data_IF_288279723982
#
_entry.id   IF_288279723982
#
_cell.length_a   1.000
_cell.length_b   1.000
_cell.length_c   1.000
_cell.angle_alpha   90.00
_cell.angle_beta   90.00
_cell.angle_gamma   90.00
#
_symmetry.space_group_name_H-M   'P 1'
#
loop_
_entity.id
_entity.type
_entity.pdbx_description
1 polymer ?
#
# COMPACT_ATOMS: atom_id res chain seq x y z
N UNK A 1 0.12 -5.41 7.79
CA UNK A 1 -1.12 -6.43 7.32
C UNK A 1 -1.97 -5.54 6.54
N UNK A 2 -2.05 -6.50 5.27
CA UNK A 2 -3.18 -5.81 3.93
C UNK A 2 -4.32 -5.99 4.50
N UNK A 3 -5.42 -5.09 4.36
CA UNK A 3 -6.51 -4.80 4.46
C UNK A 3 -7.47 -5.51 3.05
N UNK A 4 -8.46 -6.60 3.57
CA UNK A 4 -9.30 -7.04 2.58
C UNK A 4 -10.54 -6.30 2.75
N UNK A 5 -11.28 -6.20 2.14
CA UNK A 5 -13.24 -5.66 2.23
C UNK A 5 -13.23 -4.51 3.17
N UNK A 6 -12.20 -3.36 2.42
CA UNK A 6 -12.20 -1.93 3.43
C UNK A 6 -13.52 -1.43 3.52
N UNK A 7 -14.22 -1.43 2.55
CA UNK A 7 -15.61 -0.35 2.56
C UNK A 7 -16.37 -0.97 4.12
N UNK A 8 -15.81 -2.48 4.55
CA UNK A 8 -16.69 -2.93 5.88
C UNK A 8 -15.67 -2.35 7.08
N UNK A 9 -15.04 -2.71 7.00
CA UNK A 9 -13.46 -2.51 7.81
C UNK A 9 -13.13 -1.16 8.16
N UNK A 10 -13.15 -0.46 7.44
CA UNK A 10 -12.55 0.90 7.35
C UNK A 10 -12.67 1.65 9.22
N UNK A 11 -13.67 1.83 9.09
CA UNK A 11 -13.97 1.54 10.50
C UNK A 11 -13.40 1.50 11.77
N UNK A 12 -12.71 0.76 11.50
CA UNK A 12 -11.51 -0.02 12.97
C UNK A 12 -10.56 0.59 12.59
N UNK A 13 -10.13 1.49 11.54
CA UNK A 13 -8.73 1.94 11.54
C UNK A 13 -9.17 3.59 12.01
N UNK A 14 -8.14 4.46 11.81
CA UNK A 14 -7.93 5.37 11.65
C UNK A 14 -6.40 5.91 11.54
N UNK A 15 -6.17 7.39 11.59
CA UNK A 15 -5.13 8.01 11.10
C UNK A 15 -4.59 7.93 9.53
N UNK A 16 -5.44 7.37 8.64
CA UNK A 16 -5.58 7.58 7.33
C UNK A 16 -4.50 8.82 6.91
N UNK A 17 -4.19 8.11 6.08
CA UNK A 17 -2.62 8.58 5.07
C UNK A 17 -2.84 7.89 3.83
N UNK A 18 -2.07 8.73 2.60
CA UNK A 18 -2.32 8.09 1.24
C UNK A 18 -0.54 8.31 0.83
N UNK A 19 0.17 7.12 0.77
CA UNK A 19 1.01 7.42 0.27
C UNK A 19 1.00 7.01 -1.60
N UNK A 20 1.71 7.99 -2.49
CA UNK A 20 1.74 7.88 -3.41
C UNK A 20 3.33 7.29 -3.95
N UNK A 21 3.21 6.12 -4.62
CA UNK A 21 4.38 5.17 -4.69
C UNK A 21 4.79 5.27 -6.29
N UNK A 22 5.59 6.53 -6.91
CA UNK A 22 5.31 6.41 -8.33
C UNK A 22 6.61 5.94 -8.98
N UNK A 23 7.64 4.71 -8.64
CA UNK A 23 8.46 3.79 -8.45
C UNK A 23 8.95 2.97 -7.75
N UNK A 24 9.29 2.00 -7.83
CA UNK A 24 10.21 1.27 -7.02
C UNK A 24 11.10 1.52 -6.34
N UNK A 25 11.84 2.84 -6.96
CA UNK A 25 12.91 3.56 -6.13
C UNK A 25 12.28 4.51 -4.93
N UNK A 26 10.83 4.91 -5.40
CA UNK A 26 10.70 5.46 -4.69
C UNK A 26 9.92 4.99 -2.92
N UNK A 27 9.42 3.95 -3.58
CA UNK A 27 9.16 2.61 -2.23
C UNK A 27 10.41 2.52 -1.15
N UNK A 28 11.40 2.10 -1.99
CA UNK A 28 12.11 1.73 -0.80
C UNK A 28 13.05 2.55 -0.17
N UNK A 29 13.00 4.34 -0.95
CA UNK A 29 13.56 5.18 -0.48
C UNK A 29 13.44 5.64 0.86
N UNK A 30 14.60 5.73 1.69
CA UNK A 30 14.69 6.15 3.01
C UNK A 30 14.24 5.38 4.08
N UNK A 31 13.53 4.30 3.61
CA UNK A 31 13.21 3.03 4.51
C UNK A 31 13.32 1.89 4.66
N UNK A 32 14.63 1.55 5.67
CA UNK A 32 15.40 0.57 5.78
C UNK A 32 14.93 -1.09 6.32
N UNK A 33 13.63 -0.74 6.68
CA UNK A 33 12.72 -1.78 7.16
C UNK A 33 11.79 -2.65 6.12
N UNK A 34 11.49 -1.72 5.17
CA UNK A 34 11.14 -2.12 3.84
C UNK A 34 12.17 -2.81 2.52
N UNK A 35 13.54 -2.15 3.17
CA UNK A 35 15.00 -2.64 2.14
C UNK A 35 15.42 -4.17 3.22
N UNK A 36 15.25 -4.51 4.25
CA UNK A 36 15.38 -5.59 4.56
C UNK A 36 14.70 -6.13 4.53
N UNK A 37 13.44 -6.22 4.27
CA UNK A 37 12.46 -7.07 4.13
C UNK A 37 12.29 -7.54 2.76
N UNK A 38 12.68 -7.07 1.82
CA UNK A 38 12.47 -7.18 0.74
C UNK A 38 13.89 -7.72 -0.03
N UNK A 39 15.17 -7.65 0.90
CA UNK A 39 16.57 -8.63 0.45
C UNK A 39 16.09 -9.90 0.83
N UNK A 40 15.66 -10.18 2.61
CA UNK A 40 15.32 -11.32 2.92
C UNK A 40 14.56 -12.31 2.29
N UNK A 41 13.02 -11.39 1.48
CA UNK A 41 12.02 -12.36 0.91
C UNK A 41 12.91 -12.77 -0.23
N UNK A 42 13.65 -11.50 -1.05
CA UNK A 42 14.08 -12.68 -2.49
C UNK A 42 15.35 -12.76 -2.77
N UNK A 43 16.32 -12.67 -1.73
CA UNK A 43 17.24 -12.85 -1.83
C UNK A 43 18.58 -12.10 -2.87
N UNK A 44 17.75 -10.87 -2.84
CA UNK A 44 18.46 -10.20 -4.15
C UNK A 44 18.89 -8.64 -3.03
N UNK A 45 19.95 -7.76 -3.49
CA UNK A 45 20.07 -6.71 -2.30
C UNK A 45 19.28 -6.02 -3.44
N UNK A 46 18.84 -5.00 -2.78
CA UNK A 46 18.44 -3.58 -3.48
C UNK A 46 18.44 -2.78 -4.25
N UNK A 47 20.27 -2.65 -4.34
CA UNK A 47 21.19 -1.84 -5.04
C UNK A 47 21.14 -2.70 -6.19
N UNK A 48 20.85 -4.25 -6.36
CA UNK A 48 20.81 -4.89 -7.83
C UNK A 48 19.26 -5.36 -8.49
N UNK A 49 18.37 -5.11 -7.71
CA UNK A 49 16.95 -4.58 -8.00
C UNK A 49 16.79 -4.32 -9.72
N UNK A 50 16.97 -3.64 -10.49
CA UNK A 50 16.88 -3.02 -11.61
C UNK A 50 17.45 -3.74 -12.63
N UNK A 51 18.64 -4.34 -12.02
CA UNK A 51 19.56 -5.89 -12.86
C UNK A 51 18.84 -6.99 -12.87
N UNK A 52 18.26 -6.93 -11.73
CA UNK A 52 17.50 -8.30 -11.40
C UNK A 52 15.96 -8.54 -11.57
N UNK A 53 15.53 -7.73 -11.63
CA UNK A 53 14.44 -7.04 -11.81
C UNK A 53 13.05 -8.75 -12.74
N UNK A 54 13.85 -9.05 -13.85
CA UNK A 54 13.39 -10.00 -14.58
C UNK A 54 13.77 -11.10 -14.29
N UNK A 55 14.53 -11.65 -12.83
CA UNK A 55 14.43 -12.71 -12.06
C UNK A 55 13.55 -12.93 -10.99
N UNK A 56 12.30 -11.45 -10.82
CA UNK A 56 11.82 -11.83 -10.17
C UNK A 56 10.14 -11.58 -10.80
N UNK A 57 9.29 -12.86 -10.62
CA UNK A 57 8.06 -13.28 -11.39
C UNK A 57 6.56 -12.41 -11.14
N UNK A 58 6.75 -11.81 -9.95
CA UNK A 58 5.98 -10.67 -9.62
C UNK A 58 5.73 -9.52 -10.17
N UNK A 59 4.57 -8.58 -9.98
CA UNK A 59 4.85 -7.60 -10.97
C UNK A 59 4.58 -6.58 -9.67
N UNK A 60 5.32 -5.57 -10.04
CA UNK A 60 5.90 -4.39 -9.00
C UNK A 60 4.71 -3.92 -7.69
N UNK A 61 2.95 -4.02 -8.68
CA UNK A 61 1.96 -3.92 -7.08
C UNK A 61 1.93 -5.39 -6.39
N UNK A 62 2.34 -6.86 -6.70
CA UNK A 62 2.97 -7.68 -6.05
C UNK A 62 3.98 -7.97 -4.97
N UNK A 63 5.09 -7.21 -5.29
CA UNK A 63 6.20 -6.64 -4.53
C UNK A 63 5.85 -5.98 -3.42
N UNK A 64 5.02 -4.98 -3.75
CA UNK A 64 4.87 -3.87 -2.83
C UNK A 64 3.82 -4.54 -1.76
N UNK A 65 2.88 -5.34 -2.15
CA UNK A 65 2.31 -5.64 -1.45
C UNK A 65 2.55 -7.27 -0.38
N UNK A 66 3.82 -8.13 -1.04
CA UNK A 66 4.48 -9.20 -0.17
C UNK A 66 5.68 -8.26 0.45
N UNK A 67 5.56 -7.18 0.03
CA UNK A 67 6.88 -6.07 1.38
C UNK A 67 6.14 -5.70 2.90
N UNK A 68 4.58 -4.86 2.31
CA UNK A 68 4.07 -4.52 3.78
C UNK A 68 3.26 -5.40 4.04
N UNK A 69 2.73 -6.45 3.78
CA UNK A 69 2.08 -7.88 4.57
C UNK A 69 3.24 -7.93 5.58
N UNK A 70 4.78 -8.19 5.37
CA UNK A 70 5.49 -8.47 6.61
C UNK A 70 5.41 -6.97 7.15
N UNK A 71 5.03 -5.31 7.27
CA UNK A 71 5.14 -4.97 8.05
C UNK A 71 3.90 -5.31 9.57
N UNK A 72 4.17 -5.47 10.32
CA UNK A 72 3.43 -6.20 11.82
C UNK A 72 2.87 -4.49 12.49
N UNK A 73 3.57 -3.23 12.25
CA UNK A 73 2.64 -2.37 12.73
C UNK A 73 2.19 -1.42 12.10
N UNK A 74 1.95 -1.59 10.85
CA UNK A 74 0.60 -1.08 10.15
C UNK A 74 -0.16 -1.93 9.41
N UNK A 75 -1.50 -0.92 8.85
CA UNK A 75 -2.52 -1.75 8.01
C UNK A 75 -2.12 -0.93 6.85
N UNK A 76 -2.38 -1.87 5.78
CA UNK A 76 -1.99 -1.37 4.41
C UNK A 76 -3.71 -1.58 3.59
N UNK A 77 -3.74 -0.99 2.49
CA UNK A 77 -4.59 -1.06 1.52
C UNK A 77 -4.42 -0.91 -0.13
N UNK A 78 -3.56 -1.66 -0.69
CA UNK A 78 -3.08 -1.03 -1.76
C UNK A 78 -3.90 -0.66 -2.90
N UNK A 79 -4.07 -0.08 -4.07
CA UNK A 79 -5.10 0.58 -5.23
C UNK A 79 -4.20 0.77 -6.54
N UNK A 80 -4.39 0.35 -7.51
CA UNK A 80 -3.81 1.51 -8.66
C UNK A 80 -5.21 2.05 -9.28
N UNK A 81 -4.60 3.05 -10.47
CA UNK A 81 -5.95 3.54 -11.60
C UNK A 81 -6.82 2.51 -11.87
N UNK A 82 -8.09 2.49 -11.58
CA UNK A 82 -9.43 1.81 -12.19
C UNK A 82 -9.28 0.29 -11.79
N UNK A 83 -8.28 -0.27 -10.60
CA UNK A 83 -8.64 -1.46 -10.38
C UNK A 83 -9.99 -1.83 -9.17
N UNK A 84 -9.86 -2.83 -9.10
CA UNK A 84 -11.76 -2.94 -8.28
C UNK A 84 -11.53 -1.61 -6.74
N UNK A 85 -10.20 -1.66 -6.56
CA UNK A 85 -9.77 -1.51 -5.02
C UNK A 85 -9.88 0.32 -5.73
N UNK A 86 -9.45 0.45 -6.01
CA UNK A 86 -9.81 2.49 -6.30
C UNK A 86 -10.66 2.34 -6.53
N UNK A 87 -12.04 1.52 -7.41
CA UNK A 87 -13.60 1.81 -7.55
C UNK A 87 -14.26 1.85 -6.29
N UNK A 88 -13.94 0.92 -5.46
CA UNK A 88 -14.60 1.30 -3.86
C UNK A 88 -14.11 2.37 -3.21
N UNK A 89 -12.70 2.89 -3.08
CA UNK A 89 -12.54 4.19 -3.02
C UNK A 89 -13.06 5.03 -3.58
N UNK A 90 -13.00 5.30 -4.84
CA UNK A 90 -14.39 6.11 -5.16
C UNK A 90 -15.87 5.98 -4.96
N UNK A 91 -15.95 5.58 -4.60
CA UNK A 91 -17.34 4.84 -4.14
C UNK A 91 -17.83 5.48 -2.77
N UNK A 92 -16.61 5.15 -2.00
CA UNK A 92 -17.04 6.12 -0.42
C UNK A 92 -16.55 7.00 -0.58
N UNK A 93 -15.68 7.89 -1.10
CA UNK A 93 -15.50 9.45 -0.56
C UNK A 93 -16.45 9.85 -1.26
N UNK A 94 -17.35 9.46 -3.00
CA UNK A 94 -18.48 10.25 -3.38
C UNK A 94 -19.99 10.09 -2.52
N UNK A 95 -19.85 9.17 -1.46
CA UNK A 95 -20.85 8.56 -0.39
C UNK A 95 -20.74 10.03 0.58
N UNK A 96 -19.24 9.97 0.87
CA UNK A 96 -18.81 10.90 1.98
C UNK A 96 -18.47 9.99 3.24
N UNK A 97 -18.08 8.61 2.78
CA UNK A 97 -18.26 7.48 3.90
C UNK A 97 -17.02 8.04 4.19
N UNK A 98 -15.16 8.24 3.87
CA UNK A 98 -14.50 9.05 3.99
C UNK A 98 -13.75 10.34 3.11
N UNK A 99 -13.02 10.72 3.95
CA UNK A 99 -12.20 11.92 2.80
C UNK A 99 -10.85 11.40 2.98
N UNK A 100 -10.08 11.04 1.82
CA UNK A 100 -8.83 10.75 1.87
C UNK A 100 -7.78 12.13 2.42
N UNK A 101 -8.64 13.32 2.27
CA UNK A 101 -7.48 14.26 1.76
C UNK A 101 -6.96 14.60 0.74
N UNK A 102 -7.46 14.03 -0.07
CA UNK A 102 -7.06 14.59 -1.91
C UNK A 102 -8.13 13.86 -2.74
N UNK A 103 -8.14 14.05 -4.20
CA UNK A 103 -9.14 13.76 -4.82
C UNK A 103 -8.88 12.07 -5.69
N UNK A 104 -9.03 10.98 -4.95
CA UNK A 104 -9.13 9.67 -5.74
C UNK A 104 -9.36 9.29 -6.94
N UNK A 105 -10.42 10.56 -7.79
CA UNK A 105 -10.86 9.99 -9.03
C UNK A 105 -9.65 10.44 -9.56
N UNK A 106 -8.75 11.40 -9.46
CA UNK A 106 -7.82 11.88 -10.21
C UNK A 106 -6.28 11.48 -9.24
N UNK A 107 -5.77 10.04 -9.63
CA UNK A 107 -4.64 9.78 -9.84
C UNK A 107 -4.01 9.38 -10.66
N UNK A 108 -2.60 8.84 -10.37
CA UNK A 108 -1.72 8.92 -12.13
C UNK A 108 -1.84 7.51 -11.87
N UNK A 109 -1.84 6.86 -13.56
CA UNK A 109 -1.88 5.61 -14.26
C UNK A 109 -1.00 5.00 -13.79
N UNK A 110 0.25 5.21 -13.77
CA UNK A 110 1.15 4.43 -13.65
C UNK A 110 2.02 4.31 -12.09
N UNK A 111 1.45 4.82 -11.17
CA UNK A 111 1.89 4.80 -10.17
C UNK A 111 1.33 3.74 -8.65
N UNK A 112 2.14 3.31 -8.10
CA UNK A 112 1.15 2.74 -7.31
C UNK A 112 0.51 3.03 -5.77
N UNK A 113 -0.63 3.19 -5.20
CA UNK A 113 -1.12 3.56 -4.09
C UNK A 113 -1.35 2.82 -3.17
N UNK A 114 -1.00 3.45 -1.60
CA UNK A 114 -1.35 2.66 -0.45
C UNK A 114 -1.80 3.49 0.65
N UNK A 115 -3.32 3.13 1.05
CA UNK A 115 -4.05 3.77 2.01
C UNK A 115 -2.93 3.55 3.34
N UNK A 116 -2.24 4.00 4.04
CA UNK A 116 -1.56 3.49 5.34
C UNK A 116 -2.36 3.85 6.44
N UNK A 117 -2.30 2.93 7.69
CA UNK A 117 -4.10 3.33 8.44
C UNK A 117 -3.44 2.45 9.70
N UNK A 118 -4.21 2.88 11.33
CA UNK A 118 -3.50 2.24 12.44
C UNK A 118 -4.86 2.03 12.58
N UNK A 119 -4.86 0.14 12.79
CA UNK A 119 -5.59 -0.29 13.84
C UNK A 119 -6.23 0.19 15.09
N UNK A 120 -7.35 0.92 15.48
CA UNK A 120 -7.96 0.98 16.44
C UNK A 120 -7.46 0.13 17.45
N UNK A 121 -7.11 1.00 18.44
CA UNK A 121 -6.79 -0.11 19.48
C UNK A 121 -8.68 0.02 20.20
N UNK A 122 -8.98 -1.34 20.17
CA UNK A 122 -9.95 -1.30 21.27
C UNK A 122 -9.92 -1.08 22.72
N UNK A 123 -10.44 0.24 23.11
CA UNK A 123 -9.88 -0.02 24.51
C UNK A 123 -10.76 -1.45 25.23
N UNK A 124 -9.61 -2.09 25.69
CA UNK A 124 -10.51 -3.50 26.56
C UNK A 124 -11.52 -2.95 27.99
N UNK A 125 -12.46 -2.49 27.50
CA UNK A 125 -13.22 -2.14 28.64
C UNK A 125 -13.00 -3.13 29.89
#
# INVERSE_FOLDING_TARGET
>A
MLVEDFAEMCRLYENFEIWDVENMDAFFKGNFVLTTIFEDKYKIPIADFNQKRSEIKETNMQIIETVLDYVGDKSFYIFTHHNENHLELIKMQQQKIMNFGVDINNIKNDHVYVVIMDKKLSEAN
#
